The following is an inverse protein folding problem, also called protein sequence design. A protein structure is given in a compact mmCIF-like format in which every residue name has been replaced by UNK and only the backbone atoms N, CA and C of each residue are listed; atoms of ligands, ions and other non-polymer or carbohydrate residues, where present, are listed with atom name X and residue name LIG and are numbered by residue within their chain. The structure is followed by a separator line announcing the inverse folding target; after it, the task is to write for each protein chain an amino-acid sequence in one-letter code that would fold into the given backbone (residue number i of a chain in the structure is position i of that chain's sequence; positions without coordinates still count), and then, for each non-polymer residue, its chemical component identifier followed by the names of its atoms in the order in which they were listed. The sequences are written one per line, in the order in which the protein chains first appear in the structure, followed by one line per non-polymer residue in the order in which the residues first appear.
data_IF_061712730328
#
_entry.id   IF_061712730328
#
_cell.length_a   1.000
_cell.length_b   1.000
_cell.length_c   1.000
_cell.angle_alpha   90.00
_cell.angle_beta   90.00
_cell.angle_gamma   90.00
#
_symmetry.space_group_name_H-M   'P 1'
#
loop_
_entity.id
_entity.type
_entity.pdbx_description
1 polymer ?
#
# COMPACT_ATOMS: atom_id res chain seq x y z
N UNK A 1 -11.16 -9.52 -11.60
CA UNK A 1 -11.41 -7.88 -11.91
C UNK A 1 -11.49 -7.87 -13.61
N UNK A 2 -12.08 -6.53 -14.08
CA UNK A 2 -11.51 -6.33 -15.06
C UNK A 2 -10.70 -5.43 -15.54
N UNK A 3 -9.65 -5.19 -16.41
CA UNK A 3 -8.47 -4.24 -16.78
C UNK A 3 -9.72 -2.73 -16.45
N UNK A 4 -10.83 -2.47 -16.96
CA UNK A 4 -11.51 -1.41 -16.61
C UNK A 4 -11.85 -0.61 -14.91
N UNK A 5 -12.22 -1.81 -14.46
CA UNK A 5 -12.34 -1.62 -13.37
C UNK A 5 -10.90 -1.15 -12.21
N UNK A 6 -10.25 -1.79 -13.10
CA UNK A 6 -8.67 -1.64 -12.01
C UNK A 6 -8.41 -0.53 -12.32
N UNK A 7 -8.44 -0.12 -13.85
CA UNK A 7 -7.47 1.46 -14.13
C UNK A 7 -8.78 2.51 -13.70
N UNK A 8 -9.53 2.24 -12.80
CA UNK A 8 -10.03 3.12 -12.33
C UNK A 8 -9.86 3.48 -10.72
N UNK A 9 -9.20 2.43 -10.71
CA UNK A 9 -8.34 3.17 -9.00
C UNK A 9 -7.81 3.98 -8.52
N UNK A 10 -7.73 4.75 -7.43
CA UNK A 10 -6.89 5.93 -7.50
C UNK A 10 -5.80 5.96 -7.32
N UNK A 11 -4.87 6.94 -7.19
CA UNK A 11 -3.52 7.05 -7.45
C UNK A 11 -2.90 6.76 -5.86
N UNK A 12 -2.22 6.60 -5.66
CA UNK A 12 -1.15 6.20 -4.27
C UNK A 12 -1.38 7.53 -3.49
N UNK A 13 -1.36 8.59 -4.30
CA UNK A 13 -1.30 10.10 -3.99
C UNK A 13 -2.44 10.55 -3.01
N UNK A 14 -3.57 10.34 -3.99
CA UNK A 14 -5.27 10.63 -3.75
C UNK A 14 -5.17 9.31 -2.53
N UNK A 15 -5.22 8.26 -2.42
CA UNK A 15 -5.96 7.51 -1.46
C UNK A 15 -5.10 7.73 -0.24
N UNK A 16 -3.52 7.89 -0.38
CA UNK A 16 -2.69 8.48 0.99
C UNK A 16 -3.42 9.58 1.97
N UNK A 17 -3.94 10.63 0.85
CA UNK A 17 -4.30 12.26 1.32
C UNK A 17 -5.45 12.12 1.70
N UNK A 18 -6.54 11.01 1.40
CA UNK A 18 -7.50 11.05 1.65
C UNK A 18 -7.28 10.25 3.27
N UNK A 19 -6.60 9.15 3.59
CA UNK A 19 -6.85 8.09 4.88
C UNK A 19 -6.23 9.34 6.04
N UNK A 20 -7.02 9.80 6.35
CA UNK A 20 -6.96 10.77 7.20
C UNK A 20 -7.09 10.09 9.21
N UNK A 21 -8.25 9.25 9.23
CA UNK A 21 -8.17 8.96 10.51
C UNK A 21 -7.30 7.36 10.95
N UNK A 22 -6.57 7.47 10.51
CA UNK A 22 -5.98 5.97 10.47
C UNK A 22 -5.72 5.23 11.56
N UNK A 23 -5.34 6.30 13.05
CA UNK A 23 -5.70 5.64 14.39
C UNK A 23 -6.97 4.98 14.88
N UNK A 24 -8.09 5.61 14.47
CA UNK A 24 -9.37 5.39 14.67
C UNK A 24 -9.82 4.18 14.03
N UNK A 25 -9.07 3.99 12.45
CA UNK A 25 -9.72 2.31 11.81
C UNK A 25 -8.36 1.70 12.24
N UNK A 26 -7.40 1.50 12.63
CA UNK A 26 -6.29 0.30 13.24
C UNK A 26 -6.68 0.06 14.37
N UNK A 27 -7.20 0.92 15.44
CA UNK A 27 -7.96 0.22 16.68
C UNK A 27 -9.27 -0.67 16.49
N UNK A 28 -9.96 -0.51 15.67
CA UNK A 28 -10.49 -1.25 15.35
C UNK A 28 -10.43 -2.56 14.66
N UNK A 29 -9.55 -2.24 13.08
CA UNK A 29 -9.40 -3.60 12.41
C UNK A 29 -7.80 -4.27 13.35
N UNK A 30 -7.41 -3.93 14.29
CA UNK A 30 -6.27 -4.70 14.58
C UNK A 30 -6.94 -6.01 15.12
N UNK A 31 -8.03 -6.09 16.46
CA UNK A 31 -8.92 -7.17 17.40
C UNK A 31 -9.30 -7.61 16.00
N UNK A 32 -9.81 -7.58 14.74
CA UNK A 32 -10.49 -7.73 14.10
C UNK A 32 -9.91 -9.20 13.06
N UNK A 33 -8.25 -8.45 12.75
CA UNK A 33 -7.28 -9.53 11.82
C UNK A 33 -6.62 -10.70 12.58
N UNK A 34 -6.96 -10.09 14.12
CA UNK A 34 -6.26 -10.74 15.12
C UNK A 34 -7.18 -12.31 15.19
N UNK A 35 -8.15 -11.94 14.95
CA UNK A 35 -9.39 -13.03 14.99
C UNK A 35 -9.02 -14.35 13.88
N UNK A 36 -8.55 -14.04 12.75
CA UNK A 36 -8.28 -14.43 11.59
C UNK A 36 -6.17 -14.84 11.72
N UNK A 37 -5.91 -15.30 12.77
CA UNK A 37 -4.74 -15.17 12.66
C UNK A 37 -3.45 -14.41 12.49
N UNK A 38 -3.83 -12.92 11.90
CA UNK A 38 -2.83 -12.10 10.84
C UNK A 38 -2.74 -12.15 9.74
N UNK A 39 -3.53 -13.54 9.27
CA UNK A 39 -3.48 -13.41 8.10
C UNK A 39 -3.65 -12.51 6.74
N UNK A 40 -4.52 -11.82 7.05
CA UNK A 40 -4.85 -10.74 6.62
C UNK A 40 -4.66 -9.30 6.92
N UNK A 41 -4.08 -8.54 6.35
CA UNK A 41 -4.12 -6.63 6.92
C UNK A 41 -4.70 -5.50 5.86
N UNK A 42 -4.66 -4.71 5.89
CA UNK A 42 -4.86 -3.41 5.33
C UNK A 42 -4.35 -3.24 4.90
N UNK A 43 -4.21 -2.35 3.31
CA UNK A 43 -3.65 -1.76 2.70
C UNK A 43 -4.37 -0.53 1.64
N UNK A 44 -4.02 0.01 1.41
CA UNK A 44 -3.87 1.25 0.35
C UNK A 44 -4.56 0.83 -0.88
N UNK A 45 -5.86 0.87 -1.74
CA UNK A 45 -6.27 0.21 -2.67
C UNK A 45 -5.47 1.63 -3.47
N UNK A 46 -4.56 0.97 -4.92
CA UNK A 46 -4.08 1.91 -5.83
C UNK A 46 -3.51 1.13 -6.99
N UNK A 47 -3.65 1.54 -8.02
CA UNK A 47 -2.91 0.71 -9.41
C UNK A 47 -1.49 1.43 -9.45
N UNK A 48 -0.91 0.06 -10.18
CA UNK A 48 0.46 0.50 -10.33
C UNK A 48 1.14 0.80 -11.58
N UNK A 49 0.17 0.65 -12.30
CA UNK A 49 0.12 0.69 -14.26
C UNK A 49 -1.35 0.85 -14.79
N UNK A 50 -1.38 1.01 -16.11
CA UNK A 50 -2.73 0.80 -16.62
C UNK A 50 -2.19 -0.69 -17.29
N UNK A 51 -3.84 -1.48 -17.05
CA UNK A 51 -3.78 -2.04 -17.62
C UNK A 51 -4.82 -2.56 -18.92
N UNK A 52 -4.41 -3.56 -19.85
CA UNK A 52 -4.91 -3.57 -21.32
C UNK A 52 -5.95 -4.60 -21.21
N UNK A 53 -7.08 -4.66 -22.17
CA UNK A 53 -8.00 -5.83 -22.00
C UNK A 53 -7.19 -7.28 -21.71
N UNK A 54 -7.79 -7.71 -21.05
CA UNK A 54 -7.56 -9.19 -20.64
C UNK A 54 -6.53 -9.47 -19.69
N UNK A 55 -5.50 -8.24 -18.98
CA UNK A 55 -4.77 -8.36 -17.97
C UNK A 55 -5.44 -8.34 -16.95
N UNK A 56 -4.73 -9.07 -16.20
CA UNK A 56 -4.46 -8.55 -14.74
C UNK A 56 -3.12 -8.46 -13.88
N UNK A 57 -2.98 -7.93 -12.79
CA UNK A 57 -1.82 -8.13 -12.60
C UNK A 57 -1.18 -8.95 -11.65
N UNK A 58 -0.31 -9.72 -11.62
CA UNK A 58 0.18 -11.06 -11.39
C UNK A 58 1.38 -10.93 -10.45
N UNK A 59 1.61 -11.46 -9.29
CA UNK A 59 2.80 -11.09 -8.11
C UNK A 59 3.46 -12.38 -8.55
N UNK A 60 4.94 -12.83 -8.73
CA UNK A 60 5.43 -13.66 -9.08
C UNK A 60 6.70 -13.78 -8.32
N UNK A 61 7.07 -14.17 -6.75
CA UNK A 61 7.92 -13.11 -6.14
C UNK A 61 8.01 -12.19 -5.99
N UNK A 62 8.98 -11.29 -5.97
CA UNK A 62 8.95 -10.62 -5.93
C UNK A 62 8.56 -8.94 -6.95
N UNK A 63 8.28 -9.59 -7.50
CA UNK A 63 7.69 -8.67 -8.66
C UNK A 63 6.68 -9.10 -9.51
N UNK A 64 5.58 -7.81 -9.58
CA UNK A 64 4.31 -8.08 -9.55
C UNK A 64 4.08 -7.53 -11.18
N UNK A 65 3.50 -8.01 -12.09
CA UNK A 65 3.57 -7.35 -13.52
C UNK A 65 2.27 -7.95 -14.18
N UNK A 66 1.34 -6.98 -15.09
CA UNK A 66 0.33 -7.01 -16.33
C UNK A 66 0.32 -8.66 -16.62
N UNK A 67 -0.31 -9.56 -16.79
CA UNK A 67 -0.15 -10.79 -17.37
C UNK A 67 -1.12 -11.37 -17.96
N UNK A 68 -1.07 -11.71 -19.24
CA UNK A 68 -2.75 -11.77 -20.04
C UNK A 68 -3.03 -13.31 -19.92
N UNK A 69 -3.74 -13.78 -20.20
CA UNK A 69 -4.54 -15.80 -20.40
C UNK A 69 -4.16 -16.20 -19.31
N UNK A 70 -3.71 -15.95 -18.09
CA UNK A 70 -3.30 -16.31 -16.88
C UNK A 70 -4.43 -16.17 -15.88
N UNK A 71 -4.70 -17.68 -15.12
CA UNK A 71 -5.86 -17.78 -13.68
C UNK A 71 -4.83 -17.10 -12.19
N UNK A 72 -4.71 -16.03 -12.27
CA UNK A 72 -4.27 -15.89 -10.46
C UNK A 72 -5.05 -16.39 -9.28
N UNK A 73 -4.01 -16.49 -8.11
CA UNK A 73 -4.82 -16.34 -6.97
C UNK A 73 -5.02 -14.82 -6.37
N UNK A 74 -6.02 -14.67 -5.55
CA UNK A 74 -6.41 -13.56 -5.29
C UNK A 74 -5.14 -13.57 -3.76
N UNK A 75 -4.88 -12.09 -4.28
CA UNK A 75 -4.01 -11.65 -2.97
C UNK A 75 -4.27 -10.41 -2.50
N UNK A 76 -4.71 -9.48 -3.56
CA UNK A 76 -5.79 -7.89 -2.71
C UNK A 76 -6.84 -7.92 -3.46
N UNK A 77 -7.94 -7.30 -2.10
CA UNK A 77 -9.39 -7.22 -2.30
C UNK A 77 -10.15 -5.68 -2.22
N UNK A 78 -10.51 -5.25 -3.36
CA UNK A 78 -11.54 -3.86 -2.54
C UNK A 78 -12.22 -4.51 -1.07
N UNK A 79 -12.74 -3.23 -0.76
CA UNK A 79 -13.76 -3.27 0.70
C UNK A 79 -14.76 -4.10 0.43
N UNK A 80 -15.65 -4.38 -0.76
CA UNK A 80 -16.29 -5.22 -1.49
C UNK A 80 -16.02 -6.83 -1.74
N UNK A 81 -14.81 -6.97 -1.13
CA UNK A 81 -14.06 -8.57 -1.37
C UNK A 81 -14.47 -8.13 -3.06
N UNK A 82 -14.10 -7.77 -3.97
CA UNK A 82 -13.70 -7.98 -5.04
C UNK A 82 -12.23 -8.12 -5.25
N UNK A 83 -11.65 -9.23 -5.51
CA UNK A 83 -10.26 -8.83 -5.99
C UNK A 83 -9.59 -8.17 -7.29
N UNK A 84 -8.30 -7.36 -6.87
CA UNK A 84 -7.62 -6.50 -8.12
C UNK A 84 -6.33 -6.72 -8.39
N UNK A 85 -5.58 -7.74 -7.30
CA UNK A 85 -4.23 -8.14 -7.34
C UNK A 85 -4.19 -9.56 -7.49
N UNK A 86 -3.87 -9.77 -8.22
CA UNK A 86 -2.90 -11.52 -7.85
C UNK A 86 -2.13 -12.34 -7.56
N UNK A 87 -1.70 -13.29 -7.39
CA UNK A 87 -0.47 -14.11 -6.88
C UNK A 87 -0.06 -15.26 -8.14
N UNK A 88 0.77 -15.69 -8.71
CA UNK A 88 0.93 -17.06 -9.04
C UNK A 88 1.04 -17.95 -8.18
N UNK A 89 1.34 -18.17 -6.90
CA UNK A 89 0.97 -18.80 -6.23
C UNK A 89 -0.20 -19.12 -4.84
N UNK A 90 -0.63 -20.13 -4.62
CA UNK A 90 -1.80 -20.04 -4.06
C UNK A 90 -2.12 -19.21 -2.29
N UNK A 91 -3.10 -18.52 -2.25
CA UNK A 91 -3.66 -17.85 -1.52
C UNK A 91 -4.34 -17.95 -0.76
N UNK A 92 -4.56 -17.46 0.73
CA UNK A 92 -5.86 -17.51 1.42
C UNK A 92 -6.94 -16.86 1.02
N UNK A 93 -8.23 -16.96 1.14
CA UNK A 93 -9.40 -16.24 0.24
C UNK A 93 -10.34 -16.13 1.61
N UNK A 94 -10.13 -14.10 1.95
CA UNK A 94 -10.89 -13.59 3.05
C UNK A 94 -12.35 -14.14 3.30
N UNK A 95 -12.38 -15.03 4.53
CA UNK A 95 -14.03 -15.18 4.77
C UNK A 95 -14.89 -14.01 4.51
N UNK A 96 -15.92 -14.45 4.02
CA UNK A 96 -17.10 -13.47 3.87
C UNK A 96 -17.44 -12.52 5.50
N UNK A 97 -17.54 -13.46 6.23
CA UNK A 97 -17.92 -12.48 7.81
C UNK A 97 -16.39 -11.36 7.70
N UNK A 98 -15.41 -11.68 7.87
CA UNK A 98 -14.41 -10.78 7.39
C UNK A 98 -14.55 -9.62 6.80
N UNK A 99 -15.11 -9.67 5.65
CA UNK A 99 -15.56 -9.23 4.18
C UNK A 99 -16.72 -7.85 4.91
N UNK A 100 -17.43 -8.53 5.63
CA UNK A 100 -18.30 -7.72 5.59
C UNK A 100 -17.88 -6.59 6.83
N UNK A 101 -17.22 -7.85 7.85
CA UNK A 101 -17.05 -6.44 8.94
C UNK A 101 -15.80 -5.36 8.32
N UNK A 102 -14.69 -6.13 7.92
CA UNK A 102 -14.05 -5.38 7.42
C UNK A 102 -14.71 -3.60 6.40
N UNK A 103 -15.65 -4.04 5.58
CA UNK A 103 -16.39 -2.87 4.98
C UNK A 103 -17.24 -2.23 6.17
N UNK A 104 -17.64 -2.69 7.09
CA UNK A 104 -18.57 -1.72 8.18
C UNK A 104 -17.19 -1.00 8.65
N UNK A 105 -16.32 -1.41 8.74
CA UNK A 105 -15.42 -0.40 10.00
C UNK A 105 -14.74 0.29 9.03
N UNK A 106 -13.97 0.13 7.79
CA UNK A 106 -13.70 1.19 6.55
C UNK A 106 -14.74 2.23 6.26
N UNK A 107 -16.07 1.88 6.17
CA UNK A 107 -17.38 2.80 5.86
C UNK A 107 -16.84 3.88 4.82
N UNK A 108 -17.02 5.01 4.88
CA UNK A 108 -16.40 6.41 4.10
C UNK A 108 -14.75 6.14 3.16
N UNK A 109 -14.19 4.96 3.86
CA UNK A 109 -12.93 4.83 3.48
C UNK A 109 -12.80 3.36 2.04
N UNK A 110 -14.04 2.60 1.89
CA UNK A 110 -14.29 1.77 0.96
C UNK A 110 -13.39 1.95 -0.16
N UNK A 111 -13.64 2.94 -0.91
CA UNK A 111 -13.21 3.44 -2.27
C UNK A 111 -11.56 3.52 -1.75
N UNK A 112 -10.73 3.30 -1.16
CA UNK A 112 -9.53 3.62 -0.69
C UNK A 112 -8.60 2.65 -0.42
N UNK A 113 -9.49 1.97 0.67
CA UNK A 113 -9.00 0.70 1.93
C UNK A 113 -9.32 -0.37 1.29
N UNK A 114 -8.32 -1.47 1.41
CA UNK A 114 -8.61 -3.05 0.77
C UNK A 114 -8.21 -3.79 1.66
N UNK A 115 -8.18 -5.01 1.61
CA UNK A 115 -7.62 -6.47 2.41
C UNK A 115 -6.30 -7.01 1.03
N UNK A 116 -5.50 -6.94 1.85
CA UNK A 116 -4.62 -8.07 1.25
C UNK A 116 -3.87 -9.40 2.18
N UNK A 117 -3.44 -10.49 1.64
CA UNK A 117 -3.09 -11.70 2.22
C UNK A 117 -1.81 -11.25 2.45
N UNK A 118 -1.34 -11.87 3.90
CA UNK A 118 -0.18 -11.09 4.21
C UNK A 118 0.43 -12.37 4.70
N UNK A 119 0.18 -13.80 4.14
CA UNK A 119 0.76 -15.09 4.98
C UNK A 119 2.16 -15.44 4.25
N UNK A 120 2.75 -14.32 3.52
CA UNK A 120 4.39 -14.46 3.03
C UNK A 120 5.12 -13.36 3.89
N UNK A 121 4.21 -12.39 4.69
CA UNK A 121 5.39 -11.16 5.32
C UNK A 121 5.97 -11.72 6.61
N UNK A 122 7.12 -11.22 6.93
CA UNK A 122 8.16 -11.96 7.96
C UNK A 122 7.58 -10.68 8.95
N UNK A 123 7.22 -10.63 10.13
CA UNK A 123 6.81 -9.42 11.28
C UNK A 123 8.48 -8.96 11.21
N UNK A 124 8.23 -7.75 11.55
CA UNK A 124 9.13 -6.33 11.84
C UNK A 124 10.34 -6.34 10.41
N UNK A 125 9.42 -6.80 9.08
CA UNK A 125 10.39 -6.22 7.70
C UNK A 125 9.42 -5.01 7.39
N UNK A 126 10.31 -4.67 6.51
CA UNK A 126 9.94 -3.15 5.74
C UNK A 126 9.73 -3.76 3.92
N UNK A 127 9.09 -3.71 3.19
CA UNK A 127 9.17 -3.92 2.20
C UNK A 127 8.92 -2.64 1.66
N UNK A 128 9.84 -2.20 0.65
CA UNK A 128 9.31 -1.35 -0.41
C UNK A 128 9.06 -1.35 -1.99
N UNK A 129 7.80 -1.13 -1.90
CA UNK A 129 7.24 -1.12 -3.42
C UNK A 129 7.89 0.24 -4.30
N UNK A 130 8.28 -0.30 -5.51
CA UNK A 130 8.41 0.97 -6.37
C UNK A 130 8.10 0.33 -7.85
N UNK A 131 8.03 1.19 -8.86
CA UNK A 131 7.42 0.75 -10.08
C UNK A 131 8.64 1.54 -10.92
N UNK A 132 8.59 -0.16 -11.74
CA UNK A 132 9.56 -0.13 -13.23
C UNK A 132 8.95 -0.46 -14.05
N UNK A 133 9.07 0.49 -15.53
CA UNK A 133 7.96 0.59 -16.46
C UNK A 133 6.49 -0.03 -16.33
N UNK A 134 5.88 -1.02 -16.14
CA UNK A 134 4.54 -1.90 -16.12
C UNK A 134 4.56 -2.57 -14.62
N UNK A 135 5.92 -2.29 -14.11
CA UNK A 135 6.54 -4.17 -13.27
C UNK A 135 6.45 -2.72 -11.82
N UNK A 136 5.53 -3.53 -10.95
CA UNK A 136 6.15 -3.30 -9.08
C UNK A 136 6.72 -4.47 -8.79
N UNK A 137 8.02 -3.68 -8.19
CA UNK A 137 8.65 -4.56 -7.64
C UNK A 137 8.76 -4.06 -6.02
N UNK A 138 9.48 -5.31 -5.50
CA UNK A 138 9.27 -5.50 -3.82
C UNK A 138 10.52 -5.72 -3.73
N UNK A 139 11.51 -5.01 -2.31
CA UNK A 139 12.38 -5.40 -1.91
C UNK A 139 12.38 -5.21 -0.25
N UNK A 140 13.01 -5.91 0.31
CA UNK A 140 13.22 -6.30 1.96
C UNK A 140 14.08 -4.68 1.92
N UNK A 141 13.61 -3.61 3.30
CA UNK A 141 14.81 -2.83 3.79
C UNK A 141 14.32 -2.86 4.73
N UNK A 142 15.62 -1.97 5.82
CA UNK A 142 15.77 -1.78 7.11
C UNK A 142 15.26 0.04 7.18
N UNK A 143 14.89 0.48 6.28
CA UNK A 143 14.32 1.96 6.27
C UNK A 143 13.87 2.12 5.08
N UNK A 144 13.13 3.24 5.61
CA UNK A 144 12.34 3.16 3.73
C UNK A 144 11.63 4.72 4.12
N UNK A 145 12.23 5.59 5.06
CA UNK A 145 11.75 6.98 5.27
C UNK A 145 11.58 8.08 4.31
N UNK A 146 10.30 8.90 4.15
CA UNK A 146 10.07 9.56 2.75
C UNK A 146 8.64 8.78 1.65
N UNK A 147 8.92 7.66 2.24
CA UNK A 147 7.76 7.26 1.58
C UNK A 147 6.59 6.83 2.15
N UNK A 148 5.52 6.26 1.07
CA UNK A 148 4.29 6.62 1.53
C UNK A 148 3.84 4.77 1.95
N UNK A 149 2.92 5.41 3.08
CA UNK A 149 2.70 3.64 4.26
C UNK A 149 1.64 2.70 2.92
N UNK A 150 1.66 1.88 2.61
CA UNK A 150 0.67 0.91 1.70
C UNK A 150 0.12 0.01 2.33
N UNK A 151 0.69 -0.47 3.38
CA UNK A 151 -0.24 -2.03 3.96
C UNK A 151 0.10 -1.97 5.50
N UNK A 152 -0.56 -2.42 6.47
CA UNK A 152 -0.11 -2.89 7.44
C UNK A 152 -0.79 -4.02 8.19
N UNK A 153 -0.43 -5.09 8.94
CA UNK A 153 -1.13 -5.79 10.26
C UNK A 153 -0.67 -5.24 11.33
N UNK A 154 -1.73 -6.07 12.08
CA UNK A 154 -1.35 -6.12 13.44
C UNK A 154 0.04 -6.26 14.31
N UNK A 155 0.59 -5.71 14.62
CA UNK A 155 1.98 -5.98 15.11
C UNK A 155 1.75 -6.76 16.56
N UNK A 156 2.91 -7.01 17.46
CA UNK A 156 3.06 -7.97 18.21
C UNK A 156 2.48 -7.24 19.96
N UNK A 157 3.12 -6.40 20.26
CA UNK A 157 2.54 -5.32 21.34
C UNK A 157 1.38 -5.28 21.50
N UNK A 158 0.75 -4.99 23.05
CA UNK A 158 0.17 -4.90 23.61
C UNK A 158 -0.02 -3.69 23.97
N UNK A 159 -1.25 -2.64 23.88
CA UNK A 159 -2.78 -2.54 22.79
C UNK A 159 -1.44 -3.10 21.46
N UNK A 160 -2.65 -3.86 20.82
CA UNK A 160 -2.25 -4.21 19.71
C UNK A 160 -2.45 -2.79 18.30
N UNK A 161 -1.51 -2.45 18.26
CA UNK A 161 -1.10 -1.34 16.95
C UNK A 161 -1.02 -1.72 15.58
N UNK A 162 -1.46 -1.62 14.68
CA UNK A 162 -1.35 -1.78 13.70
C UNK A 162 0.22 -1.17 13.22
N UNK A 163 0.96 -1.74 12.71
CA UNK A 163 2.56 -1.69 11.79
C UNK A 163 2.26 -1.77 10.33
N UNK A 164 3.02 -0.42 9.79
CA UNK A 164 3.35 -0.50 8.51
C UNK A 164 4.18 -1.92 8.36
N UNK A 165 4.11 -2.40 6.95
CA UNK A 165 5.20 -3.82 6.26
C UNK A 165 5.02 -3.56 4.74
N UNK A 166 4.47 -2.44 4.26
CA UNK A 166 4.53 -2.45 3.09
C UNK A 166 4.92 -1.09 3.01
N UNK A 167 5.66 -0.21 2.28
CA UNK A 167 5.66 1.64 1.96
C UNK A 167 6.22 1.55 0.50
N UNK A 168 5.46 2.68 -0.21
CA UNK A 168 5.47 2.90 -1.77
C UNK A 168 6.58 4.30 -1.94
N UNK A 169 7.44 3.70 -2.94
CA UNK A 169 8.55 4.31 -3.28
C UNK A 169 7.47 5.51 -4.31
N UNK A 170 7.43 6.93 -3.70
CA UNK A 170 6.33 7.63 -4.31
C UNK A 170 7.28 8.51 -5.56
N UNK A 171 8.63 8.63 -5.54
CA UNK A 171 9.43 9.20 -6.15
C UNK A 171 9.15 8.75 -7.85
N UNK A 172 9.20 9.77 -9.00
CA UNK A 172 9.17 9.65 -10.03
C UNK A 172 10.46 8.80 -10.51
N UNK A 173 10.67 7.36 -10.09
CA UNK A 173 11.27 6.08 -10.68
C UNK A 173 12.99 6.58 -10.30
N UNK A 174 13.83 5.62 -10.09
CA UNK A 174 14.92 5.23 -10.40
C UNK A 174 15.71 5.12 -11.48
N UNK A 175 14.62 4.97 -12.55
CA UNK A 175 15.01 4.38 -13.95
C UNK A 175 13.95 4.57 -15.03
N UNK A 176 12.69 5.18 -14.74
CA UNK A 176 12.38 6.66 -15.89
C UNK A 176 10.76 4.94 -15.84
N UNK A 177 10.06 4.74 -15.01
CA UNK A 177 8.54 4.03 -15.21
C UNK A 177 7.61 4.17 -13.95
N UNK A 178 6.93 5.35 -14.73
CA UNK A 178 5.79 5.92 -13.69
C UNK A 178 4.73 5.05 -12.86
N UNK A 179 4.42 5.71 -11.81
CA UNK A 179 3.26 5.33 -10.99
C UNK A 179 1.81 6.17 -11.41
N UNK A 180 0.93 5.05 -12.05
CA UNK A 180 -0.32 6.01 -12.38
C UNK A 180 -0.40 7.30 -11.63
N UNK A 181 -0.13 7.97 -12.84
CA UNK A 181 -0.28 9.98 -12.16
C UNK A 181 -0.16 9.88 -11.04
N UNK A 182 1.03 9.74 -10.57
CA UNK A 182 1.72 10.63 -9.21
C UNK A 182 2.20 11.83 -9.49
N UNK A 183 1.41 12.14 -8.74
CA UNK A 183 1.52 13.53 -7.88
C UNK A 183 3.07 13.55 -6.74
N UNK A 184 3.98 14.25 -6.97
CA UNK A 184 5.14 14.11 -6.45
C UNK A 184 5.03 14.88 -5.06
N UNK A 185 4.51 14.68 -3.73
CA UNK A 185 5.00 15.32 -3.30
C UNK A 185 6.57 15.74 -2.19
N UNK A 186 7.44 16.08 -3.19
CA UNK A 186 8.47 17.01 -2.29
C UNK A 186 8.08 18.64 -2.41
N UNK A 187 7.47 18.24 -0.75
CA UNK A 187 7.97 19.59 -0.26
C UNK A 187 8.92 19.75 0.09
N UNK A 188 9.80 20.41 -0.65
CA UNK A 188 11.10 21.26 -1.12
C UNK A 188 11.15 22.04 0.28
N UNK A 189 11.70 21.60 1.38
CA UNK A 189 12.60 21.85 2.31
C UNK A 189 13.60 22.89 2.11
N UNK A 190 12.75 24.32 2.04
CA UNK A 190 13.66 25.56 1.45
C UNK A 190 14.66 25.38 2.90
N UNK A 191 16.05 25.01 3.01
CA UNK A 191 16.75 24.97 3.66
C UNK A 191 16.92 26.48 4.35
N UNK A 192 16.35 27.10 4.98
CA UNK A 192 16.61 28.92 5.52
C UNK A 192 18.46 28.51 5.66
N UNK A 193 18.93 29.12 4.91
CA UNK A 193 20.22 29.54 4.99
C UNK A 193 20.38 30.61 5.99
N UNK A 194 20.65 30.49 7.30
CA UNK A 194 20.80 31.43 8.44
C UNK A 194 22.05 32.11 8.23
N UNK A 195 22.05 33.04 7.72
CA UNK A 195 23.56 33.91 7.26
C UNK A 195 23.56 34.25 9.12
N UNK A 196 24.84 34.42 9.22
CA UNK A 196 25.64 34.59 10.61
C UNK A 196 25.47 35.91 10.98
N UNK A 197 24.93 36.26 11.81
CA UNK A 197 24.91 38.06 12.12
C UNK A 197 26.39 38.68 12.78
N UNK A 198 27.03 39.23 11.77
CA UNK A 198 28.25 39.97 12.57
C UNK A 198 28.39 40.75 13.86
N UNK A 199 28.22 40.21 15.10
CA UNK A 199 28.88 41.14 16.28
C UNK A 199 29.84 42.04 16.42
N UNK A 200 29.38 43.25 15.58
CA UNK A 200 30.19 44.89 16.14
C UNK A 200 29.81 44.93 17.58
N UNK A 201 31.54 44.43 18.53
CA UNK A 201 31.42 45.57 19.71
C UNK A 201 31.84 46.73 19.33
N UNK A 202 31.15 47.40 20.22
CA UNK A 202 31.46 48.65 20.27
C UNK A 202 31.84 48.93 21.64
N UNK A 203 33.01 49.32 21.84
CA UNK A 203 33.83 50.02 23.31
C UNK A 203 33.37 51.15 23.37
#
# INVERSE_FOLDING_TARGET
MSAALYNTLPTLADADEKFLQREAIFSQLAPLFAQYNNLFGLCLVHAHCELKDDEIMISTGDVSEPTQGVTGHPERWLASGVPYEFSSTPTAIPPPDLVAAFHAVVGTYADILGLFYAGNLTPGQIMLEHTEGRKNITEIVDNAGGNIQTAWMPGTKNPLMMACVIVCDSLTTRSGGYHKNTKSHLKQYVTLQISPLVLHFLI
#
